data_IF_732603132474
#
_entry.id   IF_732603132474
#
_cell.length_a   1.000
_cell.length_b   1.000
_cell.length_c   1.000
_cell.angle_alpha   90.00
_cell.angle_beta   90.00
_cell.angle_gamma   90.00
#
_symmetry.space_group_name_H-M   'P 1'
#
loop_
_entity.id
_entity.type
_entity.pdbx_description
1 polymer ?
#
# COMPACT_ATOMS: atom_id res chain seq x y z
N UNK A 1 2.45 13.22 -9.01
CA UNK A 1 2.18 14.28 -7.60
C UNK A 1 0.65 14.69 -7.81
N UNK A 2 0.64 15.45 -8.99
CA UNK A 2 -1.02 16.19 -8.81
C UNK A 2 -2.32 15.46 -9.33
N UNK A 3 -2.19 14.50 -9.95
CA UNK A 3 -3.17 13.62 -10.50
C UNK A 3 -3.49 12.51 -9.49
N UNK A 4 -2.07 12.09 -9.21
CA UNK A 4 -2.52 10.57 -8.20
C UNK A 4 -2.73 11.20 -6.48
N UNK A 5 -2.22 12.18 -6.22
CA UNK A 5 -2.34 12.80 -5.04
C UNK A 5 -3.82 13.88 -4.60
N UNK A 6 -4.01 14.34 -5.29
CA UNK A 6 -5.13 15.43 -5.57
C UNK A 6 -6.49 15.50 -6.58
N UNK A 7 -6.41 14.07 -7.30
CA UNK A 7 -7.35 13.94 -8.83
C UNK A 7 -7.71 14.98 -9.64
N UNK A 8 -6.76 15.81 -10.12
CA UNK A 8 -7.12 16.61 -10.81
C UNK A 8 -6.48 16.53 -12.13
N UNK A 9 -7.75 16.52 -13.08
CA UNK A 9 -7.43 16.04 -14.58
C UNK A 9 -5.81 16.93 -14.82
N UNK A 10 -5.13 16.00 -15.88
CA UNK A 10 -3.73 16.78 -16.42
C UNK A 10 -4.63 18.05 -17.00
N UNK A 11 -5.55 18.08 -17.77
CA UNK A 11 -6.03 19.00 -18.63
C UNK A 11 -6.17 19.86 -17.62
N UNK A 12 -6.55 20.48 -16.65
CA UNK A 12 -6.71 21.36 -15.82
C UNK A 12 -5.88 21.82 -15.33
N UNK A 13 -4.51 20.72 -14.83
CA UNK A 13 -3.71 21.20 -14.41
C UNK A 13 -3.07 22.10 -15.53
N UNK A 14 -2.65 21.60 -16.45
CA UNK A 14 -2.12 21.91 -17.91
C UNK A 14 -2.56 23.93 -18.07
N UNK A 15 -4.16 23.74 -17.68
CA UNK A 15 -5.02 25.29 -18.11
C UNK A 15 -4.42 26.12 -16.68
N UNK A 16 -4.37 25.41 -15.65
CA UNK A 16 -3.96 26.76 -14.63
C UNK A 16 -2.58 26.60 -14.85
N UNK A 17 -1.77 25.92 -14.99
CA UNK A 17 -0.40 26.39 -15.40
C UNK A 17 -0.17 27.44 -16.64
N UNK A 18 -0.90 27.11 -17.77
CA UNK A 18 -0.54 28.02 -18.53
C UNK A 18 -1.33 29.13 -18.17
N UNK A 19 -2.24 29.47 -17.48
CA UNK A 19 -2.83 30.89 -17.44
C UNK A 19 -1.64 31.60 -15.83
N UNK A 20 -1.05 30.95 -15.97
CA UNK A 20 0.69 31.13 -14.70
C UNK A 20 1.48 31.50 -15.68
N UNK A 21 1.63 31.16 -16.86
CA UNK A 21 3.18 31.13 -17.57
C UNK A 21 4.03 30.33 -17.48
N UNK A 22 3.72 28.84 -17.05
CA UNK A 22 4.18 27.50 -16.41
C UNK A 22 4.45 26.32 -17.04
N UNK A 23 4.70 26.05 -17.73
CA UNK A 23 5.04 24.71 -18.77
C UNK A 23 4.68 23.38 -18.14
N UNK A 24 3.81 22.42 -18.27
CA UNK A 24 3.71 21.42 -17.47
C UNK A 24 4.49 20.21 -18.24
N UNK A 25 5.20 19.57 -17.58
CA UNK A 25 6.18 17.98 -18.24
C UNK A 25 5.59 17.28 -18.45
N UNK A 26 4.72 16.82 -19.55
CA UNK A 26 3.97 16.07 -20.16
C UNK A 26 3.97 14.97 -20.07
N UNK A 27 5.33 14.37 -20.51
CA UNK A 27 6.18 13.15 -20.94
C UNK A 27 7.19 13.00 -19.63
N UNK A 28 7.12 13.38 -18.90
CA UNK A 28 7.61 13.05 -17.69
C UNK A 28 6.12 12.52 -16.72
N UNK A 29 5.24 13.03 -16.72
CA UNK A 29 4.11 13.10 -15.86
C UNK A 29 3.38 11.58 -16.45
N UNK A 30 3.59 11.16 -18.24
CA UNK A 30 3.00 10.47 -18.59
C UNK A 30 4.26 8.85 -18.55
N UNK A 31 5.30 9.16 -18.38
CA UNK A 31 6.06 8.10 -17.71
C UNK A 31 5.95 7.71 -16.33
N UNK A 32 6.05 8.57 -15.40
CA UNK A 32 5.96 8.52 -14.25
C UNK A 32 4.21 7.46 -14.10
N UNK A 33 3.32 7.85 -14.55
CA UNK A 33 1.94 7.08 -14.55
C UNK A 33 2.25 6.08 -15.80
N UNK A 34 2.91 5.90 -16.31
CA UNK A 34 3.13 4.55 -16.79
C UNK A 34 3.23 3.76 -16.02
N UNK A 35 4.69 3.82 -15.13
CA UNK A 35 5.81 3.18 -14.33
C UNK A 35 4.80 3.08 -12.58
N UNK A 36 3.76 4.04 -13.17
CA UNK A 36 3.13 3.42 -11.56
C UNK A 36 1.76 2.30 -11.84
N UNK A 37 1.87 2.21 -13.10
CA UNK A 37 0.60 1.62 -13.12
C UNK A 37 0.93 0.19 -13.60
N UNK A 38 2.19 0.27 -14.29
CA UNK A 38 2.99 -1.12 -14.59
C UNK A 38 3.41 -1.94 -13.24
N UNK A 39 4.02 -1.02 -11.80
CA UNK A 39 4.65 -1.36 -10.93
C UNK A 39 2.90 -1.84 -10.00
N UNK A 40 2.01 -1.59 -10.13
CA UNK A 40 0.84 -1.51 -9.81
C UNK A 40 -0.14 -2.96 -10.11
N UNK A 41 0.25 -3.10 -11.83
CA UNK A 41 -0.52 -4.45 -12.24
C UNK A 41 0.65 -5.67 -11.98
N UNK A 42 2.16 -5.01 -12.13
CA UNK A 42 2.89 -6.32 -11.48
C UNK A 42 3.17 -6.83 -9.92
N UNK A 43 2.74 -5.50 -9.14
CA UNK A 43 2.49 -5.96 -8.18
C UNK A 43 1.30 -7.23 -7.27
N UNK A 44 0.33 -7.27 -8.23
CA UNK A 44 -0.72 -7.94 -7.90
C UNK A 44 -0.96 -9.65 -8.57
N UNK A 45 -0.11 -9.81 -9.31
CA UNK A 45 0.22 -10.97 -9.95
C UNK A 45 1.32 -11.88 -9.17
N UNK A 46 2.50 -11.03 -8.49
CA UNK A 46 3.87 -11.74 -7.86
C UNK A 46 3.53 -12.31 -6.89
N UNK A 47 3.06 -11.87 -6.10
CA UNK A 47 2.70 -12.23 -4.61
C UNK A 47 1.83 -13.32 -4.96
N UNK A 48 1.23 -13.85 -5.79
CA UNK A 48 0.61 -15.12 -6.11
C UNK A 48 1.73 -16.38 -6.48
N UNK A 49 2.53 -15.77 -7.48
CA UNK A 49 3.44 -16.99 -7.59
C UNK A 49 4.38 -17.08 -7.09
N UNK A 50 4.45 -16.76 -5.68
CA UNK A 50 5.71 -17.21 -4.53
C UNK A 50 4.92 -18.29 -4.25
N UNK A 51 5.77 -19.01 -4.15
CA UNK A 51 5.78 -20.39 -3.18
C UNK A 51 6.53 -20.54 -2.13
N UNK A 52 5.07 -20.26 -0.72
CA UNK A 52 5.97 -20.07 0.54
C UNK A 52 6.47 -21.48 1.24
N UNK A 53 5.97 -22.68 0.49
CA UNK A 53 6.48 -23.96 1.16
C UNK A 53 7.78 -24.56 1.67
N UNK A 54 8.85 -24.06 0.53
CA UNK A 54 10.27 -23.77 1.02
C UNK A 54 10.47 -23.36 2.33
N UNK A 55 10.37 -21.87 2.49
CA UNK A 55 10.73 -21.03 3.59
C UNK A 55 9.95 -21.78 4.63
N UNK A 56 8.43 -22.16 5.03
CA UNK A 56 7.77 -22.70 5.91
C UNK A 56 8.79 -23.85 6.61
N UNK A 57 9.16 -24.90 5.23
CA UNK A 57 9.99 -26.47 5.87
C UNK A 57 11.18 -25.97 6.30
N UNK A 58 11.87 -24.57 6.17
CA UNK A 58 13.34 -24.33 6.95
C UNK A 58 12.83 -23.84 7.81
N UNK A 59 11.55 -23.83 8.87
CA UNK A 59 11.78 -22.72 9.68
C UNK A 59 11.48 -21.18 9.63
N UNK A 60 11.29 -20.51 9.03
CA UNK A 60 10.59 -19.23 9.02
C UNK A 60 9.51 -18.73 9.64
N UNK A 61 9.52 -18.71 10.71
CA UNK A 61 8.32 -17.94 11.41
C UNK A 61 7.43 -16.91 10.78
N UNK A 62 6.20 -16.56 10.91
CA UNK A 62 5.39 -16.05 10.21
C UNK A 62 5.87 -14.43 10.74
N UNK A 63 5.10 -13.74 9.65
CA UNK A 63 5.87 -12.06 9.99
C UNK A 63 5.20 -11.72 10.92
N UNK A 64 5.83 -10.88 12.61
CA UNK A 64 4.96 -10.27 13.48
C UNK A 64 4.70 -8.38 12.65
N UNK A 65 3.47 -8.59 12.62
CA UNK A 65 3.06 -7.70 11.67
C UNK A 65 2.00 -6.70 13.01
N UNK A 66 2.44 -6.60 14.56
CA UNK A 66 1.74 -6.36 15.25
C UNK A 66 1.78 -4.00 15.55
N UNK A 67 3.45 -4.21 15.34
CA UNK A 67 3.94 -2.43 15.29
C UNK A 67 2.98 -1.79 13.95
N UNK A 68 2.13 -2.30 12.86
CA UNK A 68 1.59 -1.69 11.82
C UNK A 68 1.24 -0.52 12.60
N UNK A 69 0.25 -1.29 13.78
CA UNK A 69 -0.82 0.08 14.80
C UNK A 69 -0.45 0.83 15.93
N UNK A 70 0.90 0.95 15.85
CA UNK A 70 1.59 1.87 16.68
C UNK A 70 2.19 3.38 15.75
N UNK A 71 1.46 4.14 16.14
CA UNK A 71 1.07 5.40 15.83
C UNK A 71 0.98 6.78 17.14
N UNK A 72 1.76 7.94 16.90
CA UNK A 72 1.10 8.92 18.17
C UNK A 72 0.61 9.86 17.01
N UNK A 73 -0.24 10.46 17.58
CA UNK A 73 -1.13 11.68 16.91
C UNK A 73 -0.61 12.76 18.04
N UNK A 74 -0.20 13.51 17.10
CA UNK A 74 1.13 14.30 17.82
C UNK A 74 -0.32 16.21 17.49
N UNK A 75 -0.81 15.92 16.68
CA UNK A 75 -1.46 17.05 16.62
C UNK A 75 -3.27 16.53 15.91
N UNK A 76 -4.20 17.23 15.69
CA UNK A 76 -5.35 16.99 15.20
C UNK A 76 -4.95 16.65 13.10
N UNK A 77 -5.51 15.69 13.08
CA UNK A 77 -4.83 14.96 11.67
C UNK A 77 -3.84 14.50 11.54
N UNK A 78 -2.71 14.67 12.57
CA UNK A 78 -1.50 14.69 12.31
C UNK A 78 -0.85 13.24 12.75
N UNK A 79 -0.50 12.45 12.37
CA UNK A 79 0.02 11.12 13.06
C UNK A 79 1.50 11.00 12.91
N UNK A 80 2.25 10.50 13.69
CA UNK A 80 3.97 9.91 13.51
C UNK A 80 3.75 8.43 13.50
N UNK A 81 4.60 7.97 12.59
CA UNK A 81 4.56 6.69 12.44
C UNK A 81 5.82 6.23 12.56
N UNK A 82 6.08 5.57 13.39
CA UNK A 82 7.82 5.70 13.87
C UNK A 82 8.53 4.32 13.68
N UNK A 83 9.74 4.55 12.68
CA UNK A 83 10.46 3.38 11.88
C UNK A 83 10.74 2.27 12.81
N UNK A 84 10.87 0.96 11.95
CA UNK A 84 11.75 0.21 12.84
C UNK A 84 12.44 -0.83 11.88
N UNK A 85 13.43 -1.26 12.40
CA UNK A 85 14.07 -1.77 11.48
C UNK A 85 14.33 -3.51 11.74
N UNK A 86 13.79 -4.47 10.57
CA UNK A 86 13.41 -5.83 10.22
C UNK A 86 14.79 -6.54 9.59
N UNK A 87 14.98 -7.78 9.64
CA UNK A 87 15.63 -8.41 8.98
C UNK A 87 14.20 -9.12 7.91
N UNK A 88 15.46 -9.12 6.92
CA UNK A 88 15.10 -9.80 5.30
C UNK A 88 14.85 -11.19 5.59
N UNK A 89 14.25 -12.02 5.84
CA UNK A 89 14.32 -13.17 6.24
C UNK A 89 13.99 -14.28 4.66
N UNK A 90 13.31 -13.43 3.82
CA UNK A 90 13.47 -14.64 2.01
C UNK A 90 13.10 -13.18 0.86
N UNK A 91 13.72 -14.01 -0.27
CA UNK A 91 13.54 -12.47 -1.21
C UNK A 91 12.96 -13.51 -2.23
N UNK A 92 11.88 -13.07 -3.34
CA UNK A 92 11.46 -13.64 -4.22
C UNK A 92 11.46 -13.04 -5.70
N UNK A 93 11.94 -13.86 -6.79
CA UNK A 93 11.92 -12.83 -8.13
C UNK A 93 10.83 -12.52 -8.70
N UNK A 94 10.76 -12.25 -9.97
CA UNK A 94 9.90 -12.10 -10.81
C UNK A 94 8.69 -13.20 -11.14
N UNK A 95 9.39 -14.67 -11.24
CA UNK A 95 9.19 -15.69 -11.22
C UNK A 95 8.26 -16.50 -10.08
N UNK A 96 8.59 -15.96 -8.92
CA UNK A 96 8.50 -16.29 -7.63
C UNK A 96 9.23 -17.68 -7.09
N UNK A 97 10.38 -17.45 -7.19
CA UNK A 97 11.59 -18.14 -7.20
C UNK A 97 12.17 -18.00 -6.03
N UNK A 98 12.56 -18.67 -4.72
CA UNK A 98 13.32 -18.20 -3.66
C UNK A 98 15.01 -17.89 -4.65
N UNK A 99 15.25 -16.71 -3.89
CA UNK A 99 16.68 -16.11 -4.04
C UNK A 99 17.02 -15.53 -3.31
N UNK A 100 18.93 -15.75 -3.16
CA UNK A 100 19.53 -14.84 -2.30
C UNK A 100 19.27 -12.92 -2.50
N UNK A 101 19.24 -13.19 -3.86
CA UNK A 101 19.26 -11.28 -4.06
C UNK A 101 18.90 -10.82 -4.74
N UNK A 102 18.16 -9.72 -5.27
CA UNK A 102 18.12 -8.97 -5.96
C UNK A 102 18.65 -7.57 -6.48
N UNK A 103 18.93 -8.19 -7.94
CA UNK A 103 19.89 -6.99 -8.56
C UNK A 103 19.42 -5.34 -8.89
N UNK A 104 20.00 -4.57 -8.77
CA UNK A 104 19.60 -2.86 -9.38
C UNK A 104 18.38 -3.32 -10.17
N UNK A 105 17.41 -2.70 -10.11
CA UNK A 105 16.01 -2.48 -11.02
C UNK A 105 15.23 -3.59 -10.70
N UNK A 106 15.70 -4.58 -10.55
CA UNK A 106 15.01 -5.98 -10.33
C UNK A 106 13.64 -5.70 -9.60
N UNK A 107 12.67 -6.13 -10.36
CA UNK A 107 11.07 -6.24 -9.29
C UNK A 107 11.63 -7.70 -8.52
N UNK A 108 11.12 -7.60 -7.34
CA UNK A 108 10.67 -9.28 -6.80
C UNK A 108 9.71 -8.80 -6.05
N UNK A 109 9.89 -9.67 -4.81
CA UNK A 109 9.25 -10.03 -3.70
C UNK A 109 10.16 -10.35 -2.39
N UNK A 110 9.76 -8.99 -1.19
CA UNK A 110 10.34 -9.94 0.20
C UNK A 110 9.81 -10.00 1.13
N UNK A 111 9.62 -10.92 2.29
CA UNK A 111 9.96 -11.13 3.33
C UNK A 111 9.92 -10.70 4.39
N UNK A 112 9.61 -9.84 5.75
CA UNK A 112 10.56 -9.65 6.62
C UNK A 112 10.16 -10.39 7.85
N UNK A 113 11.05 -10.31 8.82
CA UNK A 113 10.88 -10.94 10.51
C UNK A 113 9.81 -10.57 10.87
N UNK A 114 9.29 -8.78 10.77
CA UNK A 114 8.49 -7.60 11.44
C UNK A 114 8.34 -6.81 10.67
N UNK A 115 7.16 -6.29 10.58
CA UNK A 115 7.22 -5.23 9.76
C UNK A 115 6.24 -4.16 10.51
N UNK A 116 5.73 -2.83 9.89
CA UNK A 116 4.95 -1.66 10.36
C UNK A 116 4.00 -1.53 8.98
N UNK A 117 4.30 -2.66 8.10
CA UNK A 117 3.53 -2.01 7.00
C UNK A 117 2.14 -2.66 7.36
N UNK A 118 0.62 -2.02 7.08
CA UNK A 118 0.01 -2.60 6.75
C UNK A 118 -0.41 -3.43 5.15
N UNK A 119 -0.97 -4.86 5.60
CA UNK A 119 -0.87 -5.45 4.11
C UNK A 119 -2.34 -5.07 3.93
N UNK A 120 -2.76 -4.93 2.88
CA UNK A 120 -4.59 -4.92 2.38
C UNK A 120 -5.20 -5.78 2.91
N UNK A 121 -5.87 -5.35 3.69
CA UNK A 121 -6.85 -6.50 4.56
C UNK A 121 -8.01 -5.61 4.84
N UNK A 122 -9.73 -6.47 4.73
CA UNK A 122 -10.71 -5.40 4.79
C UNK A 122 -11.38 -4.70 4.04
N UNK A 123 -10.78 -4.56 2.86
CA UNK A 123 -11.01 -3.47 1.33
C UNK A 123 -10.30 -2.50 1.63
N UNK A 124 -9.63 -1.94 2.80
CA UNK A 124 -8.30 -1.17 2.74
C UNK A 124 -7.06 -1.57 2.31
N UNK A 125 -7.21 -0.90 1.07
CA UNK A 125 -5.63 -0.98 0.36
C UNK A 125 -4.09 -0.97 1.43
N UNK A 126 -3.56 -1.67 1.10
CA UNK A 126 -2.17 -1.52 1.49
C UNK A 126 -1.55 -0.11 2.01
N UNK A 127 -0.20 -0.07 2.54
CA UNK A 127 0.61 0.96 2.44
C UNK A 127 1.66 1.31 0.96
N UNK A 128 2.16 2.31 1.44
CA UNK A 128 3.41 1.91 0.23
C UNK A 128 4.84 2.91 1.15
N UNK A 129 5.76 3.19 0.71
CA UNK A 129 7.29 3.29 1.43
C UNK A 129 8.63 2.63 0.51
N UNK A 130 9.48 2.88 1.80
CA UNK A 130 10.96 1.72 1.23
C UNK A 130 11.28 1.13 2.51
N UNK A 131 12.19 0.34 2.15
CA UNK A 131 13.04 -0.41 3.11
C UNK A 131 14.61 0.23 2.56
N UNK A 132 15.22 0.62 3.93
CA UNK A 132 16.24 0.68 2.82
C UNK A 132 17.18 0.69 4.60
N UNK A 133 18.66 0.19 4.06
CA UNK A 133 19.47 0.13 5.52
C UNK A 133 20.07 1.92 5.62
N UNK A 134 21.07 1.75 7.18
CA UNK A 134 21.55 2.50 7.88
C UNK A 134 22.14 3.82 6.87
N UNK A 135 22.64 3.37 5.95
CA UNK A 135 23.72 3.80 4.83
C UNK A 135 23.35 4.51 3.44
N UNK A 136 21.73 4.03 3.13
CA UNK A 136 21.36 4.38 1.63
C UNK A 136 22.31 4.03 0.71
N UNK A 137 22.85 2.69 1.19
CA UNK A 137 23.34 1.52 -0.35
C UNK A 137 22.46 0.64 -0.74
N UNK A 138 21.15 0.59 0.00
CA UNK A 138 20.00 -0.49 -0.49
C UNK A 138 18.93 -0.29 0.18
N UNK A 139 17.96 0.55 -1.10
CA UNK A 139 16.62 0.64 -1.08
C UNK A 139 15.84 -0.32 -1.89
N UNK A 140 14.74 -0.65 -1.19
CA UNK A 140 13.71 -1.18 -1.54
C UNK A 140 12.21 -0.32 -1.91
N UNK A 141 11.46 -0.18 -3.01
CA UNK A 141 10.54 0.90 -3.27
C UNK A 141 9.25 -0.64 -3.37
N UNK A 142 8.42 -0.05 -2.33
CA UNK A 142 7.12 -0.85 -1.98
C UNK A 142 6.27 -0.61 -2.31
N UNK A 143 5.44 -1.72 -3.58
CA UNK A 143 5.06 -0.93 -3.89
C UNK A 143 3.44 -1.81 -3.79
N UNK A 144 3.28 -2.85 -3.48
CA UNK A 144 2.47 -3.39 -2.47
C UNK A 144 2.50 -3.96 -1.32
N UNK A 145 1.47 -4.41 -0.64
CA UNK A 145 1.92 -5.18 0.50
C UNK A 145 0.98 -6.55 0.67
N UNK A 146 0.83 -7.24 0.32
CA UNK A 146 -0.16 -8.52 0.39
C UNK A 146 0.19 -9.39 1.96
N UNK A 147 -1.25 -10.34 2.47
CA UNK A 147 -0.63 -11.40 3.79
C UNK A 147 -1.47 -12.63 3.01
N UNK A 148 -0.53 -13.78 3.29
CA UNK A 148 -0.63 -15.27 3.04
C UNK A 148 0.08 -16.26 3.84
N UNK A 149 -0.83 -17.04 4.53
CA UNK A 149 -0.21 -17.62 5.53
C UNK A 149 0.35 -17.69 6.88
N UNK A 150 0.14 -16.03 7.24
CA UNK A 150 0.73 -15.02 8.25
C UNK A 150 1.97 -14.70 7.99
N UNK A 151 2.32 -14.59 6.65
CA UNK A 151 3.37 -13.61 5.98
C UNK A 151 3.20 -12.43 5.16
N UNK A 152 3.50 -11.28 5.69
CA UNK A 152 3.66 -10.23 5.23
C UNK A 152 4.62 -10.01 3.54
N UNK A 153 4.13 -9.90 2.60
CA UNK A 153 5.05 -9.83 1.33
C UNK A 153 4.59 -8.72 1.22
N UNK A 154 5.93 -8.04 0.42
CA UNK A 154 6.03 -6.67 0.11
C UNK A 154 6.76 -6.74 -0.98
N UNK A 155 5.51 -6.32 -2.54
CA UNK A 155 6.44 -6.31 -3.50
C UNK A 155 6.43 -5.19 -4.21
N UNK A 156 7.78 -4.93 -5.00
CA UNK A 156 8.45 -3.98 -5.44
C UNK A 156 10.17 -4.04 -6.07
N UNK A 157 10.53 -2.45 -6.00
CA UNK A 157 11.88 -3.31 -7.39
C UNK A 157 12.69 -2.57 -5.89
N UNK A 158 14.10 -2.91 -6.52
CA UNK A 158 15.05 -2.26 -6.21
C UNK A 158 15.93 -1.28 -6.83
N UNK A 159 16.22 0.08 -5.58
CA UNK A 159 16.75 1.22 -6.50
C UNK A 159 17.85 1.04 -7.85
N UNK A 160 18.21 1.75 -8.48
CA UNK A 160 19.16 1.67 -9.29
C UNK A 160 20.85 1.75 -9.06
N UNK A 161 21.66 1.00 -9.05
CA UNK A 161 23.22 0.91 -8.74
C UNK A 161 22.97 0.12 -7.02
N UNK A 162 22.11 -0.43 -6.55
CA UNK A 162 21.79 -1.40 -5.89
C UNK A 162 21.24 -2.68 -5.51
N UNK A 163 21.87 -3.36 -4.63
CA UNK A 163 21.78 -5.24 -4.64
C UNK A 163 20.69 -5.38 -3.02
N UNK A 164 19.43 -6.10 -3.28
CA UNK A 164 19.20 -6.49 -2.06
C UNK A 164 19.71 -7.79 -1.78
N UNK A 165 20.40 -7.87 -0.54
CA UNK A 165 20.31 -9.55 -0.31
C UNK A 165 19.58 -9.89 0.75
N UNK A 166 19.49 -11.18 1.05
CA UNK A 166 18.87 -11.92 2.03
C UNK A 166 19.66 -11.82 3.77
N UNK A 167 18.92 -11.79 4.65
CA UNK A 167 20.14 -11.62 6.04
C UNK A 167 19.88 -10.36 6.09
N UNK A 168 20.30 -9.42 5.64
CA UNK A 168 20.29 -7.84 5.62
C UNK A 168 19.24 -7.43 6.68
N UNK A 169 19.59 -6.20 7.48
CA UNK A 169 18.34 -5.25 8.49
C UNK A 169 18.16 -4.29 7.32
N UNK A 170 16.81 -3.94 7.34
CA UNK A 170 16.08 -2.49 6.84
C UNK A 170 15.48 -2.03 7.51
N UNK A 171 15.59 -0.63 7.57
CA UNK A 171 14.59 0.47 8.03
C UNK A 171 13.45 0.46 7.30
N UNK A 172 12.13 0.55 7.89
CA UNK A 172 11.66 0.36 7.22
C UNK A 172 10.14 1.94 7.31
N UNK A 173 9.83 2.55 6.04
CA UNK A 173 9.64 3.69 6.25
C UNK A 173 8.52 4.00 5.08
N UNK A 174 7.22 4.24 5.77
CA UNK A 174 5.99 3.93 4.87
C UNK A 174 5.50 5.48 5.40
N UNK A 175 4.72 5.54 3.76
CA UNK A 175 4.13 6.87 3.58
C UNK A 175 3.35 7.44 4.34
N UNK A 176 3.30 8.22 5.33
CA UNK A 176 2.18 8.80 6.68
C UNK A 176 1.19 9.38 6.07
N UNK A 177 0.92 10.24 5.05
CA UNK A 177 -0.08 10.96 4.57
C UNK A 177 -1.00 9.59 3.94
N UNK A 178 -0.46 8.94 2.96
CA UNK A 178 -1.33 7.79 2.75
C UNK A 178 -1.94 6.88 3.86
N UNK A 179 -1.35 6.57 4.68
CA UNK A 179 -1.44 5.79 5.77
C UNK A 179 -2.89 6.36 6.60
N UNK A 180 -2.65 7.63 6.76
CA UNK A 180 -3.36 8.84 7.63
C UNK A 180 -4.56 9.27 6.36
N UNK A 181 -4.71 8.67 5.21
CA UNK A 181 -6.05 8.79 4.46
C UNK A 181 -6.96 7.57 4.44
N UNK A 182 -6.15 6.67 4.30
CA UNK A 182 -6.66 5.21 4.91
C UNK A 182 -7.12 4.83 5.95
N UNK A 183 -6.30 5.15 7.24
CA UNK A 183 -7.39 5.30 8.39
C UNK A 183 -8.36 6.10 8.19
N UNK A 184 -8.43 6.80 7.77
CA UNK A 184 -9.68 8.03 7.15
C UNK A 184 -10.94 7.14 6.93
N UNK A 185 -10.53 6.68 5.90
CA UNK A 185 -11.46 5.92 5.26
C UNK A 185 -12.02 4.48 5.63
N UNK A 186 -11.18 3.72 6.50
CA UNK A 186 -11.42 2.98 6.83
C UNK A 186 -12.49 3.97 8.44
N UNK A 187 -12.46 4.70 9.20
CA UNK A 187 -13.40 5.09 10.05
C UNK A 187 -14.26 5.68 9.74
N UNK A 188 -14.68 6.29 8.67
CA UNK A 188 -15.34 6.67 7.78
C UNK A 188 -16.59 5.49 7.17
N UNK A 189 -16.22 4.31 7.28
CA UNK A 189 -16.49 3.06 6.59
C UNK A 189 -17.58 2.86 7.81
N UNK A 190 -16.74 2.68 9.14
CA UNK A 190 -17.69 2.18 10.41
C UNK A 190 -19.19 3.40 10.79
N UNK A 191 -18.29 4.52 10.37
CA UNK A 191 -19.82 5.62 10.83
C UNK A 191 -20.63 5.33 9.48
N UNK A 192 -20.34 5.38 8.27
CA UNK A 192 -21.45 4.98 7.33
C UNK A 192 -22.27 4.16 7.17
N UNK A 193 -21.29 3.18 7.80
CA UNK A 193 -22.52 1.58 8.16
C UNK A 193 -23.37 2.08 9.19
N UNK A 194 -22.71 2.48 10.46
CA UNK A 194 -23.47 2.86 11.48
C UNK A 194 -24.87 3.77 11.08
N UNK A 195 -24.27 4.75 10.14
CA UNK A 195 -25.64 5.85 9.67
C UNK A 195 -26.80 5.16 9.20
N UNK A 196 -26.19 4.12 7.63
CA UNK A 196 -27.21 3.39 7.25
C UNK A 196 -28.33 2.72 8.43
N UNK A 197 -27.54 2.19 9.01
CA UNK A 197 -28.01 0.99 10.44
C UNK A 197 -29.34 1.99 11.16
N UNK A 198 -28.81 3.47 11.27
CA UNK A 198 -29.66 4.24 11.74
C UNK A 198 -31.00 4.57 11.22
N UNK A 199 -30.79 4.98 9.69
CA UNK A 199 -31.97 5.35 8.79
C UNK A 199 -32.91 3.96 8.41
N UNK A 200 -32.10 2.80 7.94
CA UNK A 200 -32.66 1.83 7.29
C UNK A 200 -33.09 0.76 8.66
N UNK A 201 -32.14 1.01 9.45
CA UNK A 201 -32.56 -0.25 10.73
C UNK A 201 -31.42 -1.19 10.57
N UNK A 202 -31.60 -2.27 11.22
CA UNK A 202 -30.54 -3.57 11.56
C UNK A 202 -30.62 -4.05 10.37
N UNK A 203 -31.22 -4.22 9.31
CA UNK A 203 -31.20 -5.43 8.30
C UNK A 203 -30.49 -4.50 6.91
N UNK A 204 -29.78 -3.76 6.97
CA UNK A 204 -29.00 -2.98 6.31
C UNK A 204 -27.54 -4.31 6.54
N UNK A 205 -27.26 -5.20 5.95
CA UNK A 205 -25.57 -5.68 5.79
C UNK A 205 -24.70 -4.76 4.49
N UNK A 206 -23.33 -4.83 5.20
CA UNK A 206 -22.13 -4.09 4.14
C UNK A 206 -22.13 -5.70 3.24
N UNK A 207 -22.01 -5.78 1.94
CA UNK A 207 -21.76 -6.03 1.34
C UNK A 207 -19.88 -6.67 0.48
N UNK A 208 -19.46 -5.60 1.01
CA UNK A 208 -18.54 -5.19 0.65
C UNK A 208 -17.86 -3.82 0.89
N UNK A 209 -16.16 -3.36 1.15
CA UNK A 209 -15.54 -2.30 0.68
C UNK A 209 -14.37 -1.59 -0.21
N UNK A 210 -13.95 -1.15 -0.72
CA UNK A 210 -12.86 -0.19 -1.51
C UNK A 210 -12.67 0.71 -0.55
N UNK A 211 -11.21 0.81 -0.12
CA UNK A 211 -10.66 1.99 0.55
C UNK A 211 -9.29 2.27 0.58
N UNK A 212 -9.45 3.35 -0.43
CA UNK A 212 -8.27 3.89 -1.34
C UNK A 212 -7.77 5.41 -0.56
N UNK A 213 -6.65 5.85 -0.92
CA UNK A 213 -6.46 7.25 -0.43
C UNK A 213 -7.27 8.30 -0.87
N UNK A 214 -7.20 8.05 -2.11
CA UNK A 214 -8.51 9.07 -2.58
C UNK A 214 -9.92 8.56 -2.73
N UNK A 215 -10.25 7.17 -2.65
CA UNK A 215 -12.01 6.72 -2.99
C UNK A 215 -12.17 6.16 -1.95
N UNK A 216 -13.42 6.29 -1.13
CA UNK A 216 -14.13 5.00 -0.28
C UNK A 216 -15.10 4.57 -1.25
N UNK A 217 -15.47 3.51 -1.17
CA UNK A 217 -16.40 2.66 -2.58
C UNK A 217 -16.85 1.54 -0.80
N UNK A 218 -18.35 1.39 -0.38
CA UNK A 218 -19.18 0.74 0.39
C UNK A 218 -20.41 0.42 -0.40
N UNK A 219 -20.03 -1.14 -0.12
CA UNK A 219 -21.68 -1.98 -1.15
C UNK A 219 -22.14 -2.33 0.26
N UNK A 220 -23.46 -2.31 0.32
CA UNK A 220 -24.65 -2.42 1.04
C UNK A 220 -25.36 -3.18 0.73
N UNK A 221 -26.63 -3.89 0.83
CA UNK A 221 -27.79 -4.06 0.68
C UNK A 221 -29.00 -3.52 1.64
N UNK A 222 -30.08 -3.33 1.32
CA UNK A 222 -30.93 -3.04 2.12
C UNK A 222 -32.36 -4.04 1.42
N UNK A 223 -33.09 -4.35 2.49
CA UNK A 223 -34.22 -5.22 2.18
C UNK A 223 -35.44 -4.40 1.69
N UNK A 224 -36.15 -4.71 0.34
CA UNK A 224 -37.30 -4.07 0.37
C UNK A 224 -37.35 -2.38 0.45
N UNK A 225 -36.23 -1.44 0.20
CA UNK A 225 -36.61 -0.40 0.26
C UNK A 225 -35.25 0.20 -0.76
N UNK A 226 -35.20 1.84 -1.24
CA UNK A 226 -34.19 2.08 -2.30
C UNK A 226 -33.93 2.99 -1.39
N UNK A 227 -32.59 3.72 -1.43
CA UNK A 227 -31.98 4.86 -1.09
C UNK A 227 -32.35 5.57 -2.02
N UNK A 228 -32.96 6.98 -1.70
CA UNK A 228 -33.30 8.25 -1.81
C UNK A 228 -33.19 9.36 -1.69
N UNK A 229 -32.93 10.57 -2.37
CA UNK A 229 -32.42 11.96 -1.78
C UNK A 229 -32.69 12.39 -0.72
N UNK A 230 -34.34 11.75 -0.30
CA UNK A 230 -35.27 12.68 1.38
C UNK A 230 -34.77 11.28 2.20
N UNK A 231 -34.06 10.03 1.94
CA UNK A 231 -33.76 9.12 3.24
C UNK A 231 -32.41 8.42 3.31
#
# INVERSE_FOLDING_TARGET
MLSGTYGLPLAITQKICSEKGLKVDVDGFQQCLTNFQKAQKAGEELWQKIDLEEMILNGVEPTNDSEKYCCERTELGKYEFPSRTGTVVAIFDVNGKNVMALQPGELGSVVMDSTIFFAEQGGQLYDRGILQDNLNNTIFIVNSVKRRNGYIIHTGEVADDETLEKGVNLTQIIDPKQRFLLMCGHTATHILHFALEKVFGVSVRQMGSFIGPDKLHFDFFIPDEKLTLEK
#
